data_IF_410665482592
#
_entry.id   IF_410665482592
#
_cell.length_a   1.000
_cell.length_b   1.000
_cell.length_c   1.000
_cell.angle_alpha   90.00
_cell.angle_beta   90.00
_cell.angle_gamma   90.00
#
_symmetry.space_group_name_H-M   'P 1'
#
loop_
_entity.id
_entity.type
_entity.pdbx_description
1 polymer ?
#
# COMPACT_ATOMS: atom_id res chain seq x y z
N UNK A 1 -6.87 8.37 -4.12
CA UNK A 1 -7.69 9.27 -4.40
C UNK A 1 -8.35 8.84 -5.74
N UNK A 2 -8.00 8.84 -7.21
CA UNK A 2 -8.46 8.82 -8.06
C UNK A 2 -9.66 7.65 -8.08
N UNK A 3 -9.91 7.20 -7.26
CA UNK A 3 -11.07 5.84 -7.02
C UNK A 3 -12.34 6.50 -5.73
N UNK A 4 -11.99 7.60 -5.59
CA UNK A 4 -12.87 8.39 -4.44
C UNK A 4 -13.03 7.77 -2.97
N UNK A 5 -12.21 7.16 -2.47
CA UNK A 5 -11.98 5.78 -1.00
C UNK A 5 -11.81 6.63 -0.56
N UNK A 6 -11.44 7.80 0.29
CA UNK A 6 -11.53 8.35 1.64
C UNK A 6 -10.80 7.61 2.72
N UNK A 7 -11.58 6.78 2.80
CA UNK A 7 -11.05 5.71 4.25
C UNK A 7 -9.71 5.45 3.92
N UNK A 8 -9.52 4.84 2.80
CA UNK A 8 -8.00 4.41 2.17
C UNK A 8 -7.01 5.52 2.15
N UNK A 9 -7.75 6.87 2.11
CA UNK A 9 -6.96 7.92 1.83
C UNK A 9 -6.24 8.52 3.48
N UNK A 10 -7.33 8.88 4.08
CA UNK A 10 -6.72 8.65 5.20
C UNK A 10 -6.11 8.09 6.08
N UNK A 11 -5.88 6.42 6.11
CA UNK A 11 -5.25 5.74 6.25
C UNK A 11 -3.83 5.57 5.16
N UNK A 12 -3.85 6.43 4.34
CA UNK A 12 -2.44 6.56 3.87
C UNK A 12 -1.38 8.14 4.49
N UNK A 13 -2.33 8.53 5.77
CA UNK A 13 -1.75 9.47 6.49
C UNK A 13 -0.67 9.00 7.41
N UNK A 14 0.29 9.75 7.97
CA UNK A 14 1.70 9.48 8.66
C UNK A 14 1.03 9.06 9.78
N UNK A 15 0.38 10.24 10.18
CA UNK A 15 0.01 10.27 11.99
C UNK A 15 -1.71 9.41 11.86
N UNK A 16 -2.08 8.42 10.79
CA UNK A 16 -3.19 7.53 10.87
C UNK A 16 -3.00 6.46 11.91
N UNK A 17 -3.98 6.04 12.82
CA UNK A 17 -3.81 4.73 13.53
C UNK A 17 -4.07 3.73 12.93
N UNK A 18 -3.88 2.35 13.61
CA UNK A 18 -4.23 1.26 13.15
C UNK A 18 -5.61 1.23 12.84
N UNK A 19 -6.64 0.74 11.65
CA UNK A 19 -7.84 0.58 11.53
C UNK A 19 -8.72 -0.38 12.97
N UNK A 20 -7.60 -1.06 13.38
CA UNK A 20 -8.14 -2.30 14.96
C UNK A 20 -6.66 -2.66 15.79
N UNK A 21 -6.85 -2.46 16.80
CA UNK A 21 -5.74 -3.02 17.72
C UNK A 21 -5.14 -3.67 17.57
N UNK A 22 -5.84 -5.22 16.66
CA UNK A 22 -5.10 -6.00 16.49
C UNK A 22 -4.18 -5.80 14.82
N UNK A 23 -3.97 -5.03 14.90
CA UNK A 23 -3.22 -4.59 13.60
C UNK A 23 -1.85 -3.91 13.73
N UNK A 24 -1.37 -4.56 13.95
CA UNK A 24 0.16 -3.19 13.67
C UNK A 24 0.44 -2.19 13.01
N UNK A 25 0.57 -0.72 13.56
CA UNK A 25 1.22 0.71 12.51
C UNK A 25 2.13 0.40 11.71
N UNK A 26 2.07 0.99 10.74
CA UNK A 26 2.65 0.82 9.75
C UNK A 26 3.32 1.99 9.41
N UNK A 27 4.49 2.75 8.98
CA UNK A 27 4.68 3.78 8.88
C UNK A 27 5.87 3.92 7.57
N UNK A 28 5.91 5.29 6.90
CA UNK A 28 6.72 5.46 5.84
C UNK A 28 7.19 6.66 5.85
N UNK A 29 8.77 5.93 6.35
CA UNK A 29 9.79 7.35 6.72
C UNK A 29 10.55 7.86 5.54
N UNK A 30 10.40 7.22 4.40
CA UNK A 30 10.98 8.12 3.32
C UNK A 30 9.72 8.49 2.08
N UNK A 31 8.81 8.98 2.85
CA UNK A 31 7.45 9.54 1.84
C UNK A 31 7.73 10.98 1.49
N UNK A 32 8.69 11.67 2.05
CA UNK A 32 8.85 13.00 1.32
C UNK A 32 10.05 12.99 0.79
N UNK A 33 10.93 12.09 0.42
CA UNK A 33 12.08 11.50 -0.36
C UNK A 33 11.51 11.00 -1.44
N UNK A 34 12.33 12.02 -2.88
CA UNK A 34 12.36 11.34 -4.16
C UNK A 34 12.99 9.97 -4.38
N UNK A 35 12.52 9.53 -5.48
CA UNK A 35 12.84 8.04 -5.58
C UNK A 35 14.35 7.86 -6.37
N UNK A 36 14.31 8.89 -7.11
CA UNK A 36 15.42 9.13 -7.23
C UNK A 36 17.04 9.78 -6.35
N UNK A 37 16.13 10.05 -5.30
CA UNK A 37 17.15 10.12 -4.30
C UNK A 37 17.55 9.42 -3.25
N UNK A 38 16.42 8.34 -3.05
CA UNK A 38 16.92 7.11 -2.35
C UNK A 38 17.40 5.98 -3.66
N UNK A 39 17.48 5.91 -4.50
CA UNK A 39 18.58 5.87 -5.60
C UNK A 39 19.46 5.68 -5.46
N UNK A 40 19.95 7.33 -5.54
CA UNK A 40 21.49 7.67 -5.46
C UNK A 40 22.16 7.28 -4.38
N UNK A 41 21.47 7.31 -3.00
CA UNK A 41 21.70 6.86 -2.05
C UNK A 41 22.07 5.58 -1.52
N UNK A 42 21.46 4.67 -2.13
CA UNK A 42 21.70 3.03 -2.62
C UNK A 42 23.23 2.95 -3.03
N UNK A 43 23.22 3.58 -4.11
CA UNK A 43 24.32 3.37 -4.90
C UNK A 43 25.81 4.15 -4.20
N UNK A 44 25.50 5.32 -3.60
CA UNK A 44 26.60 5.53 -2.55
C UNK A 44 27.08 4.96 -1.46
N UNK A 45 25.84 4.26 -0.99
CA UNK A 45 26.67 3.22 0.08
C UNK A 45 26.79 1.76 -0.50
N UNK A 46 27.20 1.57 -1.70
CA UNK A 46 26.89 0.42 -2.14
C UNK A 46 25.90 -0.36 -1.82
N UNK A 47 24.79 -0.42 -1.59
CA UNK A 47 23.56 -1.42 -1.46
C UNK A 47 23.80 -2.11 -2.69
N UNK A 48 23.42 -3.26 -2.83
CA UNK A 48 22.76 -4.60 -3.87
C UNK A 48 20.94 -4.76 -3.78
N UNK A 49 20.65 -3.71 -4.79
CA UNK A 49 19.22 -4.08 -4.80
C UNK A 49 18.71 -3.91 -6.25
N UNK A 50 17.16 -5.09 -6.41
CA UNK A 50 16.49 -5.41 -7.59
C UNK A 50 16.83 -4.43 -8.56
N UNK A 51 17.30 -4.51 -9.57
CA UNK A 51 17.23 -3.46 -10.83
C UNK A 51 15.99 -3.56 -11.89
N UNK A 52 15.75 -5.13 -12.00
CA UNK A 52 15.06 -5.24 -12.41
C UNK A 52 13.24 -5.49 -12.15
N UNK A 53 12.48 -5.06 -12.84
CA UNK A 53 11.17 -4.40 -12.80
C UNK A 53 10.68 -6.28 -12.78
N UNK A 54 9.32 -6.65 -12.59
CA UNK A 54 8.56 -7.50 -12.39
C UNK A 54 7.62 -7.45 -13.93
N UNK A 55 8.10 -9.21 -14.70
CA UNK A 55 7.80 -9.07 -16.13
C UNK A 55 6.33 -8.48 -16.05
N UNK A 56 5.36 -8.67 -15.28
CA UNK A 56 4.11 -8.70 -15.46
C UNK A 56 3.42 -6.65 -15.19
N UNK A 57 4.77 -6.37 -14.60
CA UNK A 57 4.12 -4.59 -14.96
C UNK A 57 4.20 -4.06 -16.19
N UNK A 58 5.23 -4.94 -17.15
CA UNK A 58 5.34 -4.30 -18.28
C UNK A 58 4.49 -4.68 -19.59
N UNK A 59 4.13 -6.01 -18.73
CA UNK A 59 3.30 -6.65 -20.03
C UNK A 59 1.64 -6.03 -20.02
N UNK A 60 1.71 -5.44 -19.00
CA UNK A 60 -0.18 -4.95 -18.65
C UNK A 60 0.28 -4.08 -17.27
N UNK A 61 0.59 -2.52 -18.13
CA UNK A 61 0.80 -1.60 -17.36
C UNK A 61 -0.82 -0.35 -16.50
N UNK A 62 -0.44 -1.20 -15.03
CA UNK A 62 -1.44 -1.02 -14.48
C UNK A 62 -1.56 0.76 -14.31
N UNK A 63 -2.55 1.19 -13.80
CA UNK A 63 -3.24 2.48 -13.53
C UNK A 63 -2.25 3.43 -12.87
N UNK A 64 -1.18 2.44 -11.73
CA UNK A 64 -0.61 3.21 -10.97
C UNK A 64 0.43 3.91 -11.97
N UNK A 65 1.21 2.92 -12.92
CA UNK A 65 2.32 3.33 -13.60
C UNK A 65 1.84 4.51 -14.69
N UNK A 66 0.64 4.27 -15.06
CA UNK A 66 0.42 5.74 -16.17
C UNK A 66 0.10 6.73 -15.07
N UNK A 67 -0.12 6.74 -14.06
CA UNK A 67 -0.39 8.13 -13.27
C UNK A 67 0.94 8.66 -12.52
N UNK A 68 2.28 7.81 -12.61
CA UNK A 68 3.24 7.94 -12.30
C UNK A 68 3.71 8.50 -13.24
N UNK A 69 4.02 7.92 -14.38
CA UNK A 69 4.71 8.50 -15.42
C UNK A 69 4.06 10.25 -15.86
N UNK A 70 2.64 10.30 -15.71
CA UNK A 70 2.21 11.66 -15.78
C UNK A 70 2.96 12.41 -14.65
N UNK A 71 2.62 12.46 -13.61
CA UNK A 71 3.02 13.02 -12.41
C UNK A 71 4.37 12.98 -12.39
N UNK A 72 5.42 12.29 -12.91
CA UNK A 72 6.94 12.76 -13.43
C UNK A 72 7.13 13.64 -14.65
N UNK A 73 5.90 13.67 -15.54
CA UNK A 73 5.91 14.68 -16.48
C UNK A 73 5.79 15.98 -16.07
N UNK A 74 4.89 16.19 -14.96
CA UNK A 74 4.37 17.26 -14.48
C UNK A 74 5.60 18.07 -13.48
N UNK A 75 6.35 17.06 -12.60
CA UNK A 75 7.40 17.14 -12.02
C UNK A 75 8.95 17.84 -12.86
N UNK A 76 8.98 17.20 -13.81
CA UNK A 76 9.86 17.57 -15.08
C UNK A 76 9.49 19.45 -15.68
N UNK A 77 8.47 19.59 -15.44
CA UNK A 77 7.88 20.98 -16.08
C UNK A 77 7.98 21.83 -14.59
N UNK A 78 7.79 21.56 -14.00
CA UNK A 78 7.81 22.41 -12.05
C UNK A 78 8.00 21.53 -11.60
N UNK A 79 9.32 21.87 -10.87
CA UNK A 79 9.83 20.89 -9.73
C UNK A 79 8.97 21.27 -8.55
N UNK A 80 9.49 20.23 -7.71
CA UNK A 80 8.52 20.65 -6.52
C UNK A 80 7.04 20.54 -6.29
N UNK A 81 6.21 20.25 -7.37
CA UNK A 81 4.94 19.72 -7.20
C UNK A 81 4.83 18.55 -6.68
N UNK A 82 5.63 17.19 -6.90
CA UNK A 82 5.16 16.15 -5.98
C UNK A 82 5.28 16.73 -4.67
N UNK A 83 6.54 17.05 -3.98
CA UNK A 83 6.37 17.15 -2.30
C UNK A 83 5.10 18.23 -2.17
N UNK A 84 4.96 19.41 -3.57
CA UNK A 84 3.79 19.80 -2.82
C UNK A 84 2.68 19.30 -2.96
N UNK A 85 2.26 19.03 -3.76
CA UNK A 85 0.88 17.94 -3.47
C UNK A 85 0.79 16.96 -2.46
N UNK A 86 1.46 16.14 -2.33
CA UNK A 86 1.44 15.09 -1.09
C UNK A 86 1.68 16.02 0.18
N UNK A 87 2.49 16.62 0.75
CA UNK A 87 2.33 17.70 1.58
C UNK A 87 0.88 18.68 1.81
N UNK A 88 0.31 19.15 0.63
CA UNK A 88 -1.11 20.00 1.03
C UNK A 88 -1.96 18.64 1.26
N UNK A 89 -2.01 17.63 0.91
CA UNK A 89 -2.26 16.37 0.42
C UNK A 89 -2.67 15.85 1.98
N UNK A 90 -1.65 16.05 2.78
CA UNK A 90 -1.68 15.57 4.44
C UNK A 90 -2.16 16.44 5.04
N UNK A 91 -1.89 18.26 4.58
CA UNK A 91 -2.58 19.02 6.08
C UNK A 91 -4.02 18.81 5.52
N UNK A 92 -5.04 18.82 3.93
CA UNK A 92 -6.50 19.05 3.85
C UNK A 92 -6.65 17.44 4.84
N UNK A 93 -6.35 16.51 4.73
CA UNK A 93 -6.82 15.57 5.44
C UNK A 93 -6.40 15.05 6.80
N UNK A 94 -5.71 15.75 7.30
CA UNK A 94 -4.97 16.07 8.42
C UNK A 94 -6.36 16.14 10.03
N UNK A 95 -7.78 16.90 9.64
CA UNK A 95 -8.60 17.22 10.43
C UNK A 95 -9.31 15.96 10.44
N UNK A 96 -9.50 14.93 9.64
CA UNK A 96 -10.38 13.90 9.07
C UNK A 96 -9.54 12.91 9.79
N UNK A 97 -8.49 12.55 9.78
CA UNK A 97 -8.03 11.91 10.23
C UNK A 97 -7.50 11.67 11.71
N UNK A 98 -7.72 12.86 12.46
CA UNK A 98 -7.81 12.93 13.61
C UNK A 98 -9.10 12.53 14.17
N UNK A 99 -10.33 13.02 13.62
CA UNK A 99 -11.53 12.45 13.69
C UNK A 99 -11.60 11.16 13.44
N UNK A 100 -11.17 10.57 12.58
CA UNK A 100 -11.34 8.86 12.30
C UNK A 100 -10.68 8.56 13.33
N UNK A 101 -9.84 8.59 13.96
CA UNK A 101 -8.80 7.62 15.05
C UNK A 101 -9.89 7.35 16.43
N UNK A 102 -10.52 8.14 16.51
CA UNK A 102 -11.60 7.48 17.35
C UNK A 102 -12.64 6.57 17.30
N UNK A 103 -12.74 6.35 15.64
CA UNK A 103 -13.18 5.06 15.41
C UNK A 103 -12.72 3.63 15.10
N UNK A 104 -11.98 3.19 16.46
CA UNK A 104 -11.60 2.13 16.02
C UNK A 104 -12.33 0.98 16.31
N UNK A 105 -12.42 0.03 15.18
CA UNK A 105 -13.27 -1.55 14.73
C UNK A 105 -12.48 -2.39 15.22
N UNK A 106 -13.29 -3.39 16.03
CA UNK A 106 -12.83 -4.68 16.08
C UNK A 106 -13.23 -5.49 15.05
N UNK A 107 -12.00 -5.98 14.57
CA UNK A 107 -11.99 -7.22 13.76
C UNK A 107 -12.47 -8.12 14.20
N UNK A 108 -12.88 -9.20 13.55
CA UNK A 108 -12.99 -10.74 13.40
C UNK A 108 -11.53 -11.22 13.82
N UNK A 109 -11.33 -12.52 14.61
CA UNK A 109 -9.97 -13.13 13.86
C UNK A 109 -10.59 -14.48 12.80
N UNK A 110 -9.68 -14.82 12.88
CA UNK A 110 -9.52 -16.01 11.51
C UNK A 110 -9.20 -17.44 12.48
N UNK A 111 -10.42 -18.08 12.03
CA UNK A 111 -10.10 -19.38 12.85
C UNK A 111 -9.35 -20.71 12.63
N UNK A 112 -8.20 -20.35 11.48
CA UNK A 112 -7.36 -21.18 11.11
C UNK A 112 -6.39 -20.89 11.63
N UNK A 113 -5.82 -19.54 11.52
CA UNK A 113 -4.46 -18.74 11.71
C UNK A 113 -4.33 -17.41 13.23
N UNK A 114 -5.43 -17.35 13.66
CA UNK A 114 -5.73 -16.37 14.60
C UNK A 114 -5.80 -15.02 14.14
N UNK A 115 -5.30 -14.67 12.75
CA UNK A 115 -4.99 -12.90 12.22
C UNK A 115 -5.92 -12.38 12.22
N UNK A 116 -5.94 -11.08 12.10
CA UNK A 116 -7.65 -10.54 11.96
C UNK A 116 -7.94 -10.54 10.35
N UNK A 117 -9.34 -10.72 10.33
CA UNK A 117 -9.91 -10.54 8.71
C UNK A 117 -11.14 -9.67 8.51
N UNK A 118 -11.44 -9.67 7.55
CA UNK A 118 -12.57 -8.59 6.98
C UNK A 118 -13.78 -8.78 7.82
N UNK A 119 -14.45 -7.60 7.97
CA UNK A 119 -15.61 -7.84 8.65
C UNK A 119 -16.74 -8.89 8.02
N UNK A 120 -17.52 -10.03 8.41
CA UNK A 120 -18.44 -10.94 7.72
C UNK A 120 -17.51 -11.85 7.76
N UNK A 121 -16.51 -11.93 7.95
CA UNK A 121 -15.62 -13.27 7.28
C UNK A 121 -15.32 -14.11 8.26
N UNK A 122 -15.24 -15.74 8.56
CA UNK A 122 -14.87 -16.20 9.53
C UNK A 122 -13.25 -17.19 9.26
N UNK A 123 -12.80 -16.81 8.11
CA UNK A 123 -11.50 -17.28 7.16
C UNK A 123 -11.00 -15.83 6.72
N UNK A 124 -9.31 -15.74 7.15
CA UNK A 124 -9.30 -15.14 6.42
C UNK A 124 -8.88 -15.06 4.61
N UNK A 125 -8.63 -13.82 4.04
CA UNK A 125 -8.20 -14.00 2.46
C UNK A 125 -7.35 -15.07 1.98
N UNK A 126 -6.26 -14.62 2.74
CA UNK A 126 -4.48 -15.67 3.51
C UNK A 126 -5.24 -17.24 2.88
N UNK A 127 -5.66 -17.65 4.25
CA UNK A 127 -5.77 -19.09 4.15
C UNK A 127 -7.06 -19.65 3.59
N UNK A 128 -7.88 -18.92 2.45
CA UNK A 128 -8.84 -19.34 1.59
C UNK A 128 -7.98 -19.81 0.36
N UNK A 129 -7.13 -18.37 0.44
CA UNK A 129 -6.00 -18.83 -1.18
C UNK A 129 -5.18 -19.82 -0.81
N UNK A 130 -4.38 -20.01 0.31
CA UNK A 130 -3.46 -21.43 0.39
C UNK A 130 -4.27 -22.85 0.33
N UNK A 131 -5.83 -22.83 0.57
CA UNK A 131 -6.51 -23.92 0.77
C UNK A 131 -6.82 -23.99 -0.74
N UNK A 132 -7.32 -23.04 -1.98
CA UNK A 132 -7.53 -23.24 -2.76
C UNK A 132 -6.10 -23.77 -3.90
N UNK A 133 -5.34 -23.12 -3.36
CA UNK A 133 -3.53 -23.26 -3.81
C UNK A 133 -3.34 -25.13 -4.10
N UNK A 134 -3.52 -25.24 -2.50
CA UNK A 134 -3.43 -27.20 -2.35
C UNK A 134 -4.45 -27.61 -2.88
N UNK A 135 -5.61 -27.29 -2.92
CA UNK A 135 -7.11 -28.25 -3.57
C UNK A 135 -6.46 -28.44 -5.40
N UNK A 136 -5.98 -26.73 -5.83
CA UNK A 136 -5.42 -27.15 -7.36
C UNK A 136 -4.12 -28.28 -7.74
N UNK A 137 -3.48 -28.08 -6.54
CA UNK A 137 -2.17 -29.05 -6.31
C UNK A 137 -2.44 -30.46 -6.14
N UNK A 138 -3.78 -30.70 -6.02
CA UNK A 138 -3.93 -32.12 -5.97
C UNK A 138 -4.82 -32.53 -6.69
N UNK A 139 -5.71 -31.99 -7.65
CA UNK A 139 -6.29 -32.58 -9.02
C UNK A 139 -5.03 -32.80 -9.93
N UNK A 140 -4.21 -32.02 -10.12
CA UNK A 140 -2.65 -31.95 -10.83
C UNK A 140 -1.75 -33.42 -10.83
N UNK A 141 -2.35 -34.25 -9.39
CA UNK A 141 -1.33 -35.59 -9.87
C UNK A 141 -1.85 -37.05 -9.65
N UNK A 142 -3.69 -36.55 -10.14
CA UNK A 142 -4.37 -37.95 -10.71
C UNK A 142 -5.41 -38.23 -11.97
N UNK A 143 -4.11 -37.10 -12.48
CA UNK A 143 -4.35 -37.17 -14.16
C UNK A 143 -2.99 -37.40 -14.80
#
# INVERSE_FOLDING_TARGET
>A
MLRGDIVRLIQSHPLSAPHAPSLIKRIKPLRYVYEYETTIYAYIKGFHFQDTECPYINQRPTLRAKIRSMLIEIESKAPGTLLNLITYLDTVIEPLVLKYQKESITLPQCTKCGEPTSPKRTVCKFCTLVDLILQASRVGKDG
#
